data_IF_846254708109
#
_entry.id   IF_846254708109
#
_cell.length_a   1.000
_cell.length_b   1.000
_cell.length_c   1.000
_cell.angle_alpha   90.00
_cell.angle_beta   90.00
_cell.angle_gamma   90.00
#
_symmetry.space_group_name_H-M   'P 1'
#
loop_
_entity.id
_entity.type
_entity.pdbx_description
1 polymer ?
#
# COMPACT_ATOMS: atom_id res chain seq x y z
N UNK A 1 -24.19 18.34 -13.24
CA UNK A 1 -23.49 19.02 -13.86
C UNK A 1 -21.95 18.03 -13.65
N UNK A 2 -21.57 18.00 -14.88
CA UNK A 2 -20.28 16.46 -15.14
C UNK A 2 -19.02 17.32 -14.91
N UNK A 3 -18.04 17.36 -14.21
CA UNK A 3 -16.69 17.89 -14.51
C UNK A 3 -16.04 17.48 -15.75
N UNK A 4 -15.70 18.22 -16.55
CA UNK A 4 -15.20 18.18 -17.68
C UNK A 4 -13.45 17.86 -17.43
N UNK A 5 -12.67 16.77 -17.61
CA UNK A 5 -11.90 16.98 -17.07
C UNK A 5 -11.19 17.38 -17.56
N UNK A 6 -10.23 18.35 -16.98
CA UNK A 6 -9.27 19.81 -17.77
C UNK A 6 -8.07 18.86 -18.80
N UNK A 7 -8.12 18.90 -19.64
CA UNK A 7 -7.19 18.89 -20.90
C UNK A 7 -5.64 18.96 -19.79
N UNK A 8 -4.76 17.64 -20.39
CA UNK A 8 -3.48 17.96 -19.46
C UNK A 8 -2.79 19.25 -20.38
N UNK A 9 -1.86 20.19 -19.53
CA UNK A 9 -1.43 21.13 -20.13
C UNK A 9 -0.22 20.40 -21.20
N UNK A 10 0.28 21.40 -22.06
CA UNK A 10 1.49 20.59 -22.49
C UNK A 10 2.81 20.51 -21.63
N UNK A 11 2.70 20.06 -21.15
CA UNK A 11 4.03 19.01 -20.32
C UNK A 11 5.62 18.54 -21.51
N UNK A 12 6.89 18.74 -20.96
CA UNK A 12 7.68 18.08 -21.33
C UNK A 12 7.68 16.50 -21.41
N UNK A 13 7.32 15.52 -19.94
CA UNK A 13 7.34 14.93 -19.41
C UNK A 13 6.41 13.92 -18.30
N UNK A 14 5.42 13.42 -18.87
CA UNK A 14 4.00 13.29 -17.45
C UNK A 14 5.08 12.03 -17.32
N UNK A 15 4.91 12.37 -15.79
CA UNK A 15 5.60 11.00 -14.83
C UNK A 15 4.81 11.18 -13.12
N UNK A 16 4.57 10.60 -12.68
CA UNK A 16 4.59 10.67 -10.68
C UNK A 16 5.34 10.73 -10.10
N UNK A 17 5.93 11.73 -9.52
CA UNK A 17 7.12 12.24 -8.99
C UNK A 17 7.57 10.95 -8.05
N UNK A 18 6.22 10.50 -7.26
CA UNK A 18 5.91 9.27 -6.21
C UNK A 18 5.65 8.21 -6.46
N UNK A 19 5.92 7.60 -7.48
CA UNK A 19 5.32 6.44 -7.76
C UNK A 19 5.28 4.80 -6.53
N UNK A 20 4.75 5.03 -5.86
CA UNK A 20 4.76 4.33 -4.21
C UNK A 20 3.93 2.72 -4.60
N UNK A 21 5.07 2.11 -4.43
CA UNK A 21 4.44 0.82 -5.17
C UNK A 21 4.05 -0.06 -4.27
N UNK A 22 3.15 -0.60 -4.13
CA UNK A 22 1.76 -0.82 -3.27
C UNK A 22 2.37 -1.83 -2.04
N UNK A 23 3.17 -1.16 -0.74
CA UNK A 23 3.56 -2.39 0.06
C UNK A 23 2.53 -3.05 0.56
N UNK A 24 3.39 -4.71 0.76
CA UNK A 24 2.65 -5.43 1.38
C UNK A 24 3.11 -5.58 3.47
N UNK A 25 1.51 -5.24 3.56
CA UNK A 25 1.40 -5.07 4.94
C UNK A 25 2.32 -6.24 5.89
N UNK A 26 3.03 -5.98 6.48
CA UNK A 26 3.31 -7.40 7.50
C UNK A 26 2.42 -7.94 7.86
N UNK A 27 2.13 -9.22 7.94
CA UNK A 27 0.85 -9.70 8.44
C UNK A 27 0.79 -10.04 9.81
N UNK A 28 2.10 -9.93 10.43
CA UNK A 28 2.35 -9.99 12.03
C UNK A 28 1.80 -7.99 12.62
N UNK A 29 1.58 -7.71 11.86
CA UNK A 29 1.45 -5.98 12.58
C UNK A 29 -0.25 -5.88 12.44
N UNK A 30 -0.69 -6.72 12.01
CA UNK A 30 -2.19 -7.31 12.27
C UNK A 30 -2.74 -8.12 13.27
N UNK A 31 -1.85 -9.08 13.44
CA UNK A 31 -1.84 -9.95 14.50
C UNK A 31 -1.60 -8.97 15.54
N UNK A 32 -1.07 -8.08 15.74
CA UNK A 32 -0.42 -7.29 16.55
C UNK A 32 -1.21 -6.33 17.14
N UNK A 33 -1.94 -5.75 16.15
CA UNK A 33 -3.13 -4.49 16.61
C UNK A 33 -4.22 -5.30 17.12
N UNK A 34 -4.45 -6.37 16.45
CA UNK A 34 -5.67 -7.14 17.49
C UNK A 34 -5.31 -7.43 19.11
N UNK A 35 -3.97 -8.00 18.97
CA UNK A 35 -3.53 -8.35 20.53
C UNK A 35 -4.10 -7.09 21.35
N UNK A 36 -3.12 -6.04 21.00
CA UNK A 36 -2.67 -4.46 21.99
C UNK A 36 -4.63 -4.27 21.59
N UNK A 37 -5.47 -4.54 20.93
CA UNK A 37 -7.05 -3.91 21.15
C UNK A 37 -7.29 -4.90 22.47
N UNK A 38 -7.06 -6.33 22.33
CA UNK A 38 -7.64 -7.21 23.16
C UNK A 38 -7.14 -6.76 24.59
N UNK A 39 -6.26 -6.47 24.99
CA UNK A 39 -5.31 -5.70 26.07
C UNK A 39 -6.37 -4.26 26.47
N UNK A 40 -6.14 -3.51 25.75
CA UNK A 40 -7.08 -2.60 25.87
C UNK A 40 -8.24 -2.93 26.09
N UNK A 41 -8.83 -3.96 26.20
CA UNK A 41 -10.30 -4.10 26.45
C UNK A 41 -10.06 -4.95 28.06
N UNK A 42 -9.22 -5.90 28.25
CA UNK A 42 -9.20 -6.95 28.99
C UNK A 42 -8.00 -6.53 29.81
N UNK A 43 -7.23 -5.50 29.83
CA UNK A 43 -5.79 -5.63 30.71
C UNK A 43 -5.07 -6.19 30.20
N UNK A 44 -3.66 -6.15 30.45
CA UNK A 44 -2.61 -6.74 29.88
C UNK A 44 -2.72 -8.13 30.82
N UNK A 45 -2.04 -9.39 29.60
CA UNK A 45 -2.27 -10.95 30.08
C UNK A 45 -3.42 -11.38 30.52
N UNK A 46 -4.57 -10.87 30.14
CA UNK A 46 -5.69 -11.37 30.20
C UNK A 46 -5.71 -13.42 29.76
N UNK A 47 -6.43 -13.70 30.28
CA UNK A 47 -6.55 -15.36 29.35
C UNK A 47 -6.98 -15.00 28.29
N UNK A 48 -8.22 -14.16 27.77
CA UNK A 48 -8.58 -13.96 27.08
C UNK A 48 -7.63 -13.48 25.48
N UNK A 49 -6.55 -13.14 25.78
CA UNK A 49 -5.77 -12.53 24.73
C UNK A 49 -4.90 -13.70 24.42
N UNK A 50 -4.55 -15.13 25.29
CA UNK A 50 -3.54 -15.75 25.10
C UNK A 50 -3.22 -16.28 23.68
N UNK A 51 -4.22 -16.62 22.94
CA UNK A 51 -3.93 -16.92 21.89
C UNK A 51 -4.04 -15.96 20.95
N UNK A 52 -3.87 -14.51 21.03
CA UNK A 52 -3.64 -13.61 20.03
C UNK A 52 -2.12 -14.04 20.46
N UNK A 53 -1.36 -13.77 21.61
CA UNK A 53 -0.11 -13.85 21.84
C UNK A 53 0.37 -14.99 21.20
N UNK A 54 0.03 -16.28 21.13
CA UNK A 54 0.93 -17.03 20.80
C UNK A 54 0.60 -17.35 19.33
N UNK A 55 -0.21 -16.73 18.52
CA UNK A 55 -0.21 -16.64 17.02
C UNK A 55 0.90 -15.10 16.42
N UNK A 56 0.48 -13.94 17.33
CA UNK A 56 1.71 -13.12 17.33
C UNK A 56 3.42 -13.46 17.05
N UNK A 57 3.83 -14.53 18.28
CA UNK A 57 4.99 -15.54 18.26
C UNK A 57 5.03 -16.22 17.14
N UNK A 58 4.51 -17.16 16.93
CA UNK A 58 4.22 -17.35 15.96
C UNK A 58 4.93 -16.96 14.66
N UNK A 59 3.74 -15.96 14.44
CA UNK A 59 4.12 -15.35 13.07
C UNK A 59 5.42 -14.35 13.29
N UNK A 60 5.64 -13.71 14.10
CA UNK A 60 7.26 -13.40 13.86
C UNK A 60 8.13 -13.95 14.47
N UNK A 61 8.34 -15.44 14.18
CA UNK A 61 9.11 -16.37 14.56
C UNK A 61 9.66 -16.86 12.45
N UNK A 62 8.00 -17.29 12.15
CA UNK A 62 8.02 -17.25 10.83
C UNK A 62 8.91 -15.91 9.52
N UNK A 63 8.30 -14.55 10.02
CA UNK A 63 8.82 -13.64 9.50
C UNK A 63 10.29 -13.74 9.16
N UNK A 64 10.31 -14.06 7.81
CA UNK A 64 11.41 -13.25 6.87
C UNK A 64 11.15 -12.40 6.38
N UNK A 65 12.32 -11.56 6.12
CA UNK A 65 12.53 -9.99 5.44
C UNK A 65 11.51 -10.22 4.37
N UNK A 66 10.76 -9.64 4.43
CA UNK A 66 10.09 -9.20 2.85
C UNK A 66 10.71 -8.94 1.94
N UNK A 67 10.36 -9.37 0.56
CA UNK A 67 11.27 -9.16 -0.69
C UNK A 67 10.86 -7.89 -0.92
N UNK A 68 11.91 -6.70 -1.35
CA UNK A 68 10.99 -4.65 -1.57
C UNK A 68 10.35 -5.19 -2.63
N UNK A 69 8.88 -4.06 -2.54
CA UNK A 69 7.86 -3.90 -3.27
C UNK A 69 8.79 -4.05 -4.93
N UNK A 70 7.88 -4.86 -5.92
CA UNK A 70 8.50 -3.94 -7.10
C UNK A 70 8.30 -3.26 -8.00
N UNK A 71 9.10 -1.94 -8.02
CA UNK A 71 8.53 -1.23 -8.96
C UNK A 71 7.80 -0.90 -9.66
N UNK A 72 6.78 0.35 -9.59
CA UNK A 72 5.94 0.12 -10.64
C UNK A 72 6.07 0.69 -12.31
N UNK A 73 5.54 -0.37 -13.20
CA UNK A 73 5.77 -0.04 -14.48
C UNK A 73 5.15 1.65 -14.39
N UNK A 74 4.06 2.47 -13.90
CA UNK A 74 3.22 3.67 -14.31
C UNK A 74 3.82 4.38 -15.15
N UNK A 75 5.23 5.20 -14.85
CA UNK A 75 5.99 6.02 -15.11
C UNK A 75 6.53 6.00 -16.64
N UNK A 76 6.84 4.47 -17.48
CA UNK A 76 7.12 3.45 -18.49
C UNK A 76 6.03 3.87 -18.97
N UNK A 77 4.65 4.08 -19.09
CA UNK A 77 3.35 3.97 -19.74
C UNK A 77 3.29 5.27 -19.58
N UNK A 78 3.25 6.16 -18.57
CA UNK A 78 2.87 7.53 -18.83
C UNK A 78 3.78 8.39 -20.25
N UNK A 79 5.19 7.71 -19.99
CA UNK A 79 5.77 8.82 -20.81
C UNK A 79 5.71 8.10 -22.24
N UNK A 80 4.80 7.08 -22.44
CA UNK A 80 4.82 6.22 -23.95
C UNK A 80 3.01 6.63 -24.17
N UNK A 81 2.50 6.94 -23.37
CA UNK A 81 0.87 7.20 -23.93
C UNK A 81 0.93 8.92 -24.04
N UNK A 82 1.95 9.57 -23.60
CA UNK A 82 2.07 11.36 -23.35
C UNK A 82 1.34 12.01 -24.56
N UNK A 83 1.86 11.17 -26.18
CA UNK A 83 1.53 11.84 -27.60
C UNK A 83 -0.18 11.50 -27.86
N UNK A 84 -0.32 10.49 -27.15
CA UNK A 84 -1.93 10.11 -27.57
C UNK A 84 -2.88 10.57 -26.31
N UNK A 85 -2.08 11.19 -25.69
CA UNK A 85 -3.30 12.22 -24.38
C UNK A 85 -2.93 13.58 -25.18
N UNK A 86 -2.34 13.73 -26.03
CA UNK A 86 -2.25 15.48 -26.14
C UNK A 86 -2.70 15.31 -27.54
N UNK A 87 -2.96 14.14 -28.65
CA UNK A 87 -3.33 14.12 -29.74
C UNK A 87 -4.77 14.46 -29.57
N UNK A 88 -5.44 15.73 -29.69
CA UNK A 88 -6.83 16.33 -29.76
C UNK A 88 -7.31 15.27 -30.85
N UNK A 89 -8.58 14.83 -30.24
CA UNK A 89 -9.47 13.98 -30.85
C UNK A 89 -9.85 14.89 -31.98
N UNK A 90 -9.83 15.05 -33.35
CA UNK A 90 -10.65 15.66 -34.82
C UNK A 90 -11.80 15.13 -34.70
#
# INVERSE_FOLDING_TARGET
MGLTKPAVPPLPRLRVKNAVAKQQTNPCLVVMSQMLSCWASNNEGSPACKDLEQELKACMAKSTKLPPPTKPSLNYHASRLLPKIHKKRE
#
